data_IF_369556557949
#
_entry.id   IF_369556557949
#
_cell.length_a   1.000
_cell.length_b   1.000
_cell.length_c   1.000
_cell.angle_alpha   90.00
_cell.angle_beta   90.00
_cell.angle_gamma   90.00
#
_symmetry.space_group_name_H-M   'P 1'
#
loop_
_entity.id
_entity.type
_entity.pdbx_description
1 polymer ?
#
# COMPACT_ATOMS: atom_id res chain seq x y z
N UNK A 1 -31.16 5.41 -5.01
CA UNK A 1 -31.17 3.74 -4.76
C UNK A 1 -29.30 3.54 -4.99
N UNK A 2 -29.28 4.07 -6.59
CA UNK A 2 -27.87 3.94 -7.03
C UNK A 2 -26.69 4.65 -5.73
N UNK A 3 -26.44 5.49 -5.54
CA UNK A 3 -25.48 6.69 -4.75
C UNK A 3 -25.90 6.12 -3.07
N UNK A 4 -27.08 5.49 -2.76
CA UNK A 4 -26.91 4.80 -1.33
C UNK A 4 -26.30 3.55 -1.17
N UNK A 5 -26.42 2.67 -2.16
CA UNK A 5 -25.65 1.08 -2.10
C UNK A 5 -24.11 1.58 -2.55
N UNK A 6 -24.34 2.67 -3.22
CA UNK A 6 -22.53 2.95 -3.54
C UNK A 6 -21.91 3.72 -1.71
N UNK A 7 -21.88 4.33 -0.77
CA UNK A 7 -22.50 4.85 0.16
C UNK A 7 -21.84 3.51 1.37
N UNK A 8 -23.15 2.74 0.87
CA UNK A 8 -22.78 1.36 2.23
C UNK A 8 -21.67 0.40 1.64
N UNK A 9 -21.39 0.31 0.51
CA UNK A 9 -19.72 -0.28 -0.07
C UNK A 9 -18.39 0.45 0.20
N UNK A 10 -18.83 1.71 -0.13
CA UNK A 10 -17.65 2.51 0.48
C UNK A 10 -17.63 2.46 2.10
N UNK A 11 -18.84 2.76 2.85
CA UNK A 11 -18.03 2.59 4.02
C UNK A 11 -17.87 1.09 4.72
N UNK A 12 -18.48 0.29 3.86
CA UNK A 12 -17.87 -1.15 3.84
C UNK A 12 -16.11 -1.12 4.06
N UNK A 13 -15.81 -0.64 2.68
CA UNK A 13 -14.25 -0.85 2.57
C UNK A 13 -13.60 0.38 3.62
N UNK A 14 -14.47 1.49 4.08
CA UNK A 14 -13.66 2.59 4.99
C UNK A 14 -13.07 1.84 6.38
N UNK A 15 -14.17 0.76 6.52
CA UNK A 15 -14.08 0.20 7.71
C UNK A 15 -13.07 -1.29 7.92
N UNK A 16 -12.84 -1.92 6.71
CA UNK A 16 -11.71 -2.78 6.24
C UNK A 16 -10.47 -2.16 6.61
N UNK A 17 -10.22 -1.19 5.83
CA UNK A 17 -9.14 0.14 6.08
C UNK A 17 -8.56 0.58 6.88
N UNK A 18 -10.05 1.02 7.57
CA UNK A 18 -9.47 1.80 9.18
C UNK A 18 -9.17 0.67 10.16
N UNK A 19 -9.60 -0.42 10.36
CA UNK A 19 -9.64 -1.37 10.77
C UNK A 19 -7.96 -2.48 10.66
N UNK A 20 -7.80 -2.31 9.45
CA UNK A 20 -6.59 -3.27 9.21
C UNK A 20 -4.95 -3.05 9.70
N UNK A 21 -3.79 -3.22 10.26
CA UNK A 21 -4.11 -4.36 10.41
C UNK A 21 -4.71 -4.77 12.24
N UNK A 22 -5.88 -6.17 12.05
CA UNK A 22 -6.45 -6.69 13.14
C UNK A 22 -5.95 -6.03 14.52
N UNK A 23 -6.95 -5.08 15.76
CA UNK A 23 -6.18 -4.96 17.06
C UNK A 23 -6.66 -6.33 18.04
N UNK A 24 -5.05 -6.61 18.16
CA UNK A 24 -5.10 -7.51 18.89
C UNK A 24 -4.57 -7.26 20.63
N UNK A 25 -5.65 -7.36 21.43
CA UNK A 25 -5.86 -6.77 22.56
C UNK A 25 -4.21 -6.88 23.56
N UNK A 26 -3.60 -5.77 23.74
CA UNK A 26 -1.75 -6.52 23.94
C UNK A 26 -1.14 -5.89 23.18
N UNK A 27 -1.15 -5.48 21.85
CA UNK A 27 -0.40 -5.08 20.96
C UNK A 27 -0.40 -3.82 20.61
N UNK A 28 0.27 -3.12 20.28
CA UNK A 28 0.55 -1.52 19.66
C UNK A 28 -0.69 -1.17 18.68
N UNK A 29 -1.81 -0.23 18.90
CA UNK A 29 -3.13 -0.26 18.17
C UNK A 29 -3.03 -0.10 17.04
N UNK A 30 -4.16 -0.40 16.55
CA UNK A 30 -4.31 -0.26 14.98
C UNK A 30 -3.81 0.93 14.51
N UNK A 31 -2.98 1.09 13.57
CA UNK A 31 -2.74 2.22 13.32
C UNK A 31 -3.52 3.15 12.28
N UNK A 32 -3.43 4.34 12.48
CA UNK A 32 -4.06 5.43 11.82
C UNK A 32 -4.09 5.32 10.43
N UNK A 33 -5.05 5.35 9.63
CA UNK A 33 -4.69 5.01 8.02
C UNK A 33 -4.90 6.57 7.44
N UNK A 34 -3.49 6.91 6.78
CA UNK A 34 -2.91 8.18 6.20
C UNK A 34 -3.37 7.79 4.98
N UNK A 35 -3.80 8.76 3.31
CA UNK A 35 -3.85 8.48 1.96
C UNK A 35 -4.63 7.49 1.99
N UNK A 36 -6.16 7.29 2.46
CA UNK A 36 -7.24 6.78 2.65
C UNK A 36 -7.48 6.08 1.99
N UNK A 37 -7.69 7.15 0.73
CA UNK A 37 -8.52 7.32 -0.98
C UNK A 37 -7.39 6.17 -1.58
N UNK A 38 -6.19 6.47 -1.56
CA UNK A 38 -4.88 5.65 -2.24
C UNK A 38 -4.77 4.41 -1.78
N UNK A 39 -5.13 4.23 -0.85
CA UNK A 39 -5.08 2.87 0.10
C UNK A 39 -6.56 1.93 -0.40
N UNK A 40 -7.63 2.79 -0.79
CA UNK A 40 -8.80 2.17 -1.52
C UNK A 40 -8.85 2.05 -2.92
N UNK A 41 -7.88 2.72 -3.29
CA UNK A 41 -7.36 2.56 -4.53
C UNK A 41 -6.49 0.69 -4.83
N UNK A 42 -5.65 1.06 -4.01
CA UNK A 42 -4.60 -0.07 -4.34
C UNK A 42 -5.39 -1.37 -3.38
N UNK A 43 -6.42 -1.27 -2.49
CA UNK A 43 -7.41 -2.72 -1.92
C UNK A 43 -8.13 -3.19 -3.43
N UNK A 44 -8.72 -2.45 -4.16
CA UNK A 44 -9.67 -2.38 -4.87
C UNK A 44 -8.78 -3.18 -6.02
N UNK A 45 -7.65 -2.46 -6.37
CA UNK A 45 -7.16 -3.43 -7.44
C UNK A 45 -6.46 -4.41 -7.62
N UNK A 46 -5.66 -4.60 -5.97
CA UNK A 46 -5.49 -6.15 -6.12
C UNK A 46 -6.67 -7.26 -5.66
N UNK A 47 -8.09 -6.60 -5.13
CA UNK A 47 -9.31 -7.32 -4.92
C UNK A 47 -10.15 -7.46 -6.50
N UNK A 48 -9.32 -7.01 -7.76
CA UNK A 48 -10.34 -7.08 -8.79
C UNK A 48 -11.26 -6.34 -8.91
N UNK A 49 -11.58 -5.49 -7.73
CA UNK A 49 -13.38 -4.98 -8.00
C UNK A 49 -13.57 -3.95 -8.99
N UNK A 50 -14.17 -3.86 -9.69
CA UNK A 50 -14.98 -2.98 -10.61
C UNK A 50 -14.73 -1.52 -10.19
N UNK A 51 -14.10 -0.49 -11.21
CA UNK A 51 -13.72 0.84 -10.87
C UNK A 51 -15.10 1.27 -10.92
N UNK A 52 -14.93 2.13 -9.74
CA UNK A 52 -15.94 2.72 -9.30
C UNK A 52 -15.51 4.13 -8.23
N UNK A 53 -16.23 5.57 -8.42
CA UNK A 53 -16.10 6.27 -7.44
C UNK A 53 -14.61 6.54 -7.11
N UNK A 54 -13.70 6.99 -8.33
CA UNK A 54 -12.39 7.39 -8.05
C UNK A 54 -12.14 8.26 -9.06
N UNK A 55 -11.56 9.40 -8.48
CA UNK A 55 -11.63 10.53 -9.36
C UNK A 55 -9.74 10.43 -9.36
N UNK A 56 -9.12 10.28 -10.47
CA UNK A 56 -7.57 10.03 -10.64
C UNK A 56 -7.00 11.55 -10.95
N UNK A 57 -6.29 11.79 -10.40
CA UNK A 57 -5.38 13.27 -10.25
C UNK A 57 -3.92 12.88 -10.63
N UNK A 58 -2.86 13.79 -10.60
CA UNK A 58 -2.09 13.47 -11.57
C UNK A 58 -0.91 12.59 -10.13
N UNK A 59 -1.16 12.90 -9.00
CA UNK A 59 -0.66 12.47 -7.62
C UNK A 59 -1.20 11.75 -6.58
N UNK A 60 -2.39 11.33 -6.95
CA UNK A 60 -2.82 10.46 -6.14
C UNK A 60 -4.39 10.09 -6.14
N UNK A 61 -5.31 10.28 -5.78
CA UNK A 61 -6.66 9.95 -5.99
C UNK A 61 -7.85 10.60 -4.85
N UNK A 62 -9.19 10.52 -5.54
CA UNK A 62 -10.05 10.58 -4.85
C UNK A 62 -11.43 10.22 -4.62
N UNK A 63 -12.20 9.75 -3.53
CA UNK A 63 -13.65 9.39 -3.81
C UNK A 63 -14.24 9.56 -3.25
N UNK A 64 -15.28 10.56 -3.80
CA UNK A 64 -16.10 11.43 -3.37
C UNK A 64 -17.11 10.35 -2.03
N UNK A 65 -17.55 9.39 -2.09
CA UNK A 65 -18.52 8.33 -1.50
C UNK A 65 -17.34 7.70 -0.33
N UNK A 66 -16.12 7.32 -0.29
CA UNK A 66 -15.36 7.32 0.46
C UNK A 66 -15.46 8.58 1.23
N UNK A 67 -15.11 9.97 1.07
CA UNK A 67 -14.85 11.23 1.66
C UNK A 67 -16.39 11.50 2.41
N UNK A 68 -17.49 10.92 2.04
CA UNK A 68 -19.02 11.09 2.66
C UNK A 68 -18.79 10.09 3.43
N UNK A 69 -18.49 9.18 3.77
CA UNK A 69 -18.71 8.04 4.53
C UNK A 69 -17.73 8.43 6.01
N UNK A 70 -16.66 8.96 5.36
CA UNK A 70 -15.43 9.03 6.46
C UNK A 70 -16.40 10.67 7.20
N UNK A 71 -16.92 11.28 6.27
CA UNK A 71 -17.80 12.34 7.29
C UNK A 71 -18.77 12.20 8.35
N UNK A 72 -19.47 11.41 7.97
CA UNK A 72 -20.47 10.71 8.54
C UNK A 72 -20.49 9.41 10.01
N UNK A 73 -18.83 9.32 9.45
CA UNK A 73 -18.47 8.40 10.78
C UNK A 73 -17.79 9.28 11.46
N UNK A 74 -17.27 10.24 11.43
CA UNK A 74 -16.78 11.26 12.42
C UNK A 74 -17.08 12.13 12.98
N UNK A 75 -18.64 12.06 12.20
CA UNK A 75 -19.89 13.34 12.66
C UNK A 75 -20.58 12.44 14.01
N UNK A 76 -20.71 10.70 14.01
CA UNK A 76 -21.10 10.01 14.68
C UNK A 76 -20.42 9.74 15.88
N UNK A 77 -19.41 9.51 15.75
CA UNK A 77 -18.04 9.55 16.47
C UNK A 77 -17.31 8.33 16.29
N UNK A 78 -17.99 7.21 15.48
CA UNK A 78 -17.26 6.43 15.14
C UNK A 78 -15.41 6.06 14.36
N UNK A 79 -15.28 7.24 14.06
CA UNK A 79 -13.91 7.62 13.78
C UNK A 79 -13.34 9.17 14.10
N UNK A 80 -12.05 8.81 14.82
CA UNK A 80 -11.57 9.97 15.03
C UNK A 80 -10.61 10.18 13.84
N UNK A 81 -10.57 11.58 13.72
CA UNK A 81 -9.98 12.73 12.64
C UNK A 81 -8.48 13.47 13.44
N UNK A 82 -7.57 13.40 12.75
CA UNK A 82 -6.49 14.13 13.59
C UNK A 82 -5.49 14.54 12.51
N UNK A 83 -5.24 15.65 12.05
CA UNK A 83 -4.34 16.62 11.08
C UNK A 83 -2.59 16.43 12.08
N UNK A 84 -2.21 16.22 11.97
CA UNK A 84 -0.56 16.27 11.89
C UNK A 84 0.31 16.19 10.89
N UNK A 85 0.82 17.26 11.05
CA UNK A 85 1.96 17.47 9.84
C UNK A 85 1.77 17.71 8.42
N UNK A 86 0.48 18.35 8.49
CA UNK A 86 -0.35 18.49 7.41
C UNK A 86 -1.15 17.14 6.52
N UNK A 87 -0.72 16.07 7.33
CA UNK A 87 -1.67 14.65 6.84
C UNK A 87 -2.33 14.26 7.90
N UNK A 88 -3.84 14.26 7.04
CA UNK A 88 -5.23 13.72 7.78
C UNK A 88 -4.91 11.97 7.89
N UNK A 89 -5.02 11.76 9.78
CA UNK A 89 -5.23 10.78 10.01
C UNK A 89 -6.28 10.29 10.25
N UNK A 90 -7.15 8.95 9.84
CA UNK A 90 -8.24 8.59 10.54
C UNK A 90 -8.30 7.47 11.38
N UNK A 91 -8.58 6.89 12.24
CA UNK A 91 -8.51 6.07 12.86
C UNK A 91 -9.99 5.10 13.85
N UNK A 92 -10.53 4.22 14.18
CA UNK A 92 -11.45 3.81 14.97
C UNK A 92 -12.08 4.01 15.97
N UNK A 93 -12.88 4.44 16.50
CA UNK A 93 -12.90 5.07 17.98
C UNK A 93 -13.41 3.36 19.02
N UNK A 94 -13.54 3.17 19.93
CA UNK A 94 -14.21 1.99 20.45
C UNK A 94 -15.79 1.94 19.88
N UNK A 95 -16.47 2.32 19.52
CA UNK A 95 -17.83 3.10 18.84
C UNK A 95 -17.56 2.52 17.83
N UNK A 96 -16.65 2.78 16.89
CA UNK A 96 -16.33 2.34 15.44
C UNK A 96 -15.47 0.97 15.62
N UNK A 97 -14.98 0.16 16.61
CA UNK A 97 -14.28 -0.87 16.65
C UNK A 97 -15.50 -2.14 16.71
N UNK A 98 -16.46 -0.98 16.96
CA UNK A 98 -17.97 -2.33 17.72
C UNK A 98 -19.01 -2.12 16.13
N UNK A 99 -18.95 -1.10 15.39
CA UNK A 99 -19.77 -1.13 13.89
C UNK A 99 -19.21 -1.52 13.01
N UNK A 100 -17.14 -1.54 13.06
CA UNK A 100 -16.50 -1.94 11.82
C UNK A 100 -16.35 -3.83 12.02
N UNK A 101 -17.30 -4.37 13.40
CA UNK A 101 -16.96 -5.73 13.70
C UNK A 101 -17.62 -6.30 12.96
N UNK A 102 -19.30 -6.31 11.86
CA UNK A 102 -19.68 -6.88 11.42
C UNK A 102 -18.98 -6.93 9.96
N UNK A 103 -18.72 -5.66 9.25
CA UNK A 103 -17.88 -5.65 7.82
C UNK A 103 -16.56 -6.77 7.89
N UNK A 104 -15.67 -6.43 8.82
CA UNK A 104 -14.80 -6.46 9.06
C UNK A 104 -14.71 -8.74 9.16
N UNK A 105 -15.66 -9.21 10.23
CA UNK A 105 -16.23 -10.58 10.51
C UNK A 105 -16.58 -11.37 9.26
N UNK A 106 -17.65 -10.33 8.41
CA UNK A 106 -18.08 -11.45 7.21
C UNK A 106 -17.35 -11.06 6.20
N UNK A 107 -15.86 -9.95 6.30
CA UNK A 107 -14.33 -10.02 4.83
C UNK A 107 -14.18 -11.73 4.81
N UNK A 108 -13.60 -11.64 3.81
CA UNK A 108 -13.20 -13.43 3.24
C UNK A 108 -11.52 -12.58 4.37
N UNK A 109 -10.74 -13.90 4.62
CA UNK A 109 -9.34 -14.11 5.24
C UNK A 109 -8.49 -12.41 4.38
N UNK A 110 -8.35 -13.40 2.89
CA UNK A 110 -8.01 -12.85 1.69
C UNK A 110 -8.03 -11.06 1.80
N UNK A 111 -9.65 -10.80 1.63
CA UNK A 111 -9.67 -9.62 1.69
C UNK A 111 -9.56 -9.14 3.06
N UNK A 112 -9.24 -9.23 4.05
CA UNK A 112 -8.69 -8.60 5.25
C UNK A 112 -7.16 -8.36 5.07
N UNK A 113 -6.50 -9.39 4.56
CA UNK A 113 -5.08 -9.64 4.60
C UNK A 113 -4.83 -8.20 3.16
N UNK A 114 -5.60 -8.15 2.04
CA UNK A 114 -5.42 -7.58 1.47
C UNK A 114 -5.77 -5.76 1.52
N UNK A 115 -6.91 -5.57 2.39
CA UNK A 115 -6.71 -4.15 3.07
C UNK A 115 -6.08 -3.56 3.96
N UNK A 116 -5.23 -5.04 4.95
CA UNK A 116 -3.71 -4.68 5.22
C UNK A 116 -2.74 -4.29 4.33
N UNK A 117 -2.43 -4.97 3.48
CA UNK A 117 -1.22 -4.04 2.51
C UNK A 117 -1.72 -3.46 1.59
N UNK A 118 -2.61 -2.97 1.66
CA UNK A 118 -2.97 -1.96 1.14
C UNK A 118 -3.22 -0.79 1.79
N UNK A 119 -3.31 -0.40 3.31
CA UNK A 119 -3.21 0.23 3.87
C UNK A 119 -1.95 0.39 4.34
N UNK A 120 -0.86 -0.61 4.71
CA UNK A 120 0.14 -0.50 4.71
C UNK A 120 1.32 -0.06 4.12
N UNK A 121 1.18 -0.70 2.36
CA UNK A 121 1.49 0.05 1.11
C UNK A 121 1.57 1.77 1.02
N UNK A 122 0.57 2.70 1.48
CA UNK A 122 0.42 3.63 1.30
C UNK A 122 0.74 4.39 2.58
N UNK A 123 0.79 4.18 3.64
CA UNK A 123 0.80 4.74 5.31
C UNK A 123 2.15 5.29 5.17
N UNK A 124 2.53 6.48 6.00
CA UNK A 124 4.04 6.60 6.27
C UNK A 124 4.86 6.89 5.40
N UNK A 125 4.31 6.90 4.03
CA UNK A 125 5.04 7.75 2.98
C UNK A 125 4.87 9.20 2.49
N UNK A 126 5.85 9.35 2.06
CA UNK A 126 6.33 10.95 1.42
C UNK A 126 5.40 11.06 0.04
N UNK A 127 5.23 12.27 -0.46
CA UNK A 127 4.44 12.62 -1.26
C UNK A 127 5.58 11.41 -2.82
N UNK A 128 6.91 11.91 -2.56
CA UNK A 128 7.50 11.20 -3.59
C UNK A 128 7.44 9.64 -3.84
N UNK A 129 7.52 9.05 -2.74
CA UNK A 129 7.16 7.98 -2.83
C UNK A 129 6.13 7.17 -3.03
N UNK A 130 4.98 8.16 -2.56
CA UNK A 130 3.41 7.65 -3.51
C UNK A 130 3.49 7.65 -4.91
N UNK A 131 3.61 9.15 -5.67
CA UNK A 131 4.14 9.09 -6.85
C UNK A 131 4.77 8.38 -7.43
N UNK A 132 5.73 7.69 -7.00
CA UNK A 132 6.67 7.14 -7.87
C UNK A 132 5.71 5.58 -7.68
N UNK A 133 5.37 5.25 -6.54
CA UNK A 133 4.78 3.98 -6.81
C UNK A 133 3.78 3.82 -6.96
N UNK A 134 2.75 4.84 -7.66
CA UNK A 134 1.40 5.18 -8.16
C UNK A 134 1.78 4.95 -9.80
N UNK A 135 3.07 5.29 -10.34
CA UNK A 135 3.43 5.37 -11.42
C UNK A 135 4.04 4.21 -12.19
N UNK A 136 4.76 3.45 -10.88
CA UNK A 136 5.52 2.05 -11.40
C UNK A 136 4.24 1.42 -10.96
N UNK A 137 3.53 1.02 -10.40
CA UNK A 137 2.79 -0.06 -9.97
C UNK A 137 1.47 -0.01 -11.34
N UNK A 138 0.86 1.34 -11.16
CA UNK A 138 -0.11 1.11 -11.84
C UNK A 138 0.11 2.27 -13.28
N UNK A 139 0.65 1.74 -14.22
CA UNK A 139 1.36 2.95 -15.32
C UNK A 139 0.11 3.06 -16.38
N UNK A 140 -1.20 2.24 -16.95
CA UNK A 140 -2.30 2.36 -17.25
C UNK A 140 -2.87 3.37 -16.58
N UNK A 141 -3.02 3.70 -15.45
CA UNK A 141 -3.96 4.56 -14.52
C UNK A 141 -3.72 5.87 -14.23
N UNK A 142 -2.21 6.26 -13.98
CA UNK A 142 -1.46 7.39 -13.90
C UNK A 142 -0.25 7.46 -15.31
N UNK A 143 -0.93 8.84 -15.78
CA UNK A 143 -0.38 8.89 -17.41
C UNK A 143 -0.12 10.17 -17.62
N UNK A 144 -0.17 11.08 -16.64
CA UNK A 144 0.62 12.79 -16.44
C UNK A 144 1.94 12.26 -17.04
N UNK A 145 2.14 12.99 -18.30
CA UNK A 145 3.70 12.69 -18.92
C UNK A 145 4.89 13.49 -17.84
N UNK A 146 4.21 14.57 -17.31
CA UNK A 146 5.19 15.81 -16.26
C UNK A 146 5.54 14.71 -15.07
N UNK A 147 4.40 14.64 -14.06
CA UNK A 147 4.58 13.58 -12.93
C UNK A 147 5.05 12.11 -13.58
N UNK A 148 5.06 11.94 -14.27
CA UNK A 148 5.62 10.51 -14.87
C UNK A 148 7.12 10.78 -14.91
N UNK A 149 7.86 11.81 -15.34
CA UNK A 149 9.14 11.87 -15.49
C UNK A 149 9.63 12.45 -14.13
N UNK A 150 8.98 12.86 -13.10
CA UNK A 150 9.21 13.57 -11.55
C UNK A 150 9.21 11.87 -11.21
N UNK A 151 8.58 10.99 -11.24
CA UNK A 151 8.09 10.25 -10.31
C UNK A 151 9.47 8.84 -11.08
N UNK A 152 9.92 9.03 -12.59
CA UNK A 152 11.30 8.00 -12.31
C UNK A 152 12.58 8.71 -11.80
N UNK A 153 12.43 10.48 -11.72
CA UNK A 153 14.04 10.79 -11.21
C UNK A 153 13.44 10.90 -9.79
N UNK A 154 12.58 10.94 -9.10
CA UNK A 154 12.61 10.11 -7.22
C UNK A 154 12.53 8.68 -7.39
N UNK A 155 12.39 7.94 -8.18
CA UNK A 155 12.06 6.45 -8.08
C UNK A 155 13.10 5.56 -7.72
N UNK A 156 14.58 5.86 -7.73
CA UNK A 156 15.69 4.62 -6.75
C UNK A 156 15.46 5.04 -5.46
N UNK A 157 15.39 6.46 -5.18
CA UNK A 157 15.28 6.74 -4.16
C UNK A 157 14.25 6.31 -3.36
N UNK A 158 12.65 6.60 -3.76
CA UNK A 158 11.99 6.19 -3.06
C UNK A 158 11.64 5.02 -2.91
N UNK A 159 12.25 3.93 -4.20
CA UNK A 159 12.24 2.74 -4.15
C UNK A 159 13.33 1.88 -2.76
N UNK A 160 14.28 2.51 -2.88
CA UNK A 160 14.79 2.27 -1.25
C UNK A 160 14.77 2.44 -0.18
N UNK A 161 13.80 3.59 0.14
CA UNK A 161 13.78 4.18 1.16
C UNK A 161 12.32 3.31 1.36
N UNK A 162 11.28 2.35 0.61
CA UNK A 162 9.93 1.87 0.78
C UNK A 162 10.61 0.41 1.13
N UNK A 163 11.76 -0.41 0.22
CA UNK A 163 11.94 -1.70 0.38
C UNK A 163 12.60 -1.76 1.67
N UNK A 164 13.51 -0.87 2.35
CA UNK A 164 14.11 -0.38 3.61
C UNK A 164 12.92 -0.83 4.55
N UNK A 165 12.12 -0.29 4.79
CA UNK A 165 10.78 -0.36 5.38
C UNK A 165 9.50 -1.51 5.00
N UNK A 166 10.23 -2.00 4.49
CA UNK A 166 9.24 -3.87 3.87
C UNK A 166 8.02 -2.98 3.11
N UNK A 167 7.95 -1.84 2.55
CA UNK A 167 6.48 -1.34 1.76
C UNK A 167 6.31 -1.65 0.93
N UNK A 168 7.55 -2.30 0.02
CA UNK A 168 7.31 -2.65 -1.17
C UNK A 168 8.34 -4.22 -2.05
N UNK A 169 8.01 -4.54 -2.53
CA UNK A 169 8.81 -6.19 -3.14
C UNK A 169 9.72 -5.48 -4.23
N UNK A 170 11.09 -6.27 -4.46
CA UNK A 170 12.11 -5.79 -4.91
C UNK A 170 11.81 -5.68 -6.87
N UNK A 171 10.84 -6.25 -7.00
CA UNK A 171 9.97 -6.39 -7.92
C UNK A 171 9.48 -4.90 -8.39
N UNK A 172 8.62 -4.34 -7.29
CA UNK A 172 8.05 -3.26 -7.22
C UNK A 172 8.70 -2.19 -6.95
N UNK A 173 9.78 -2.33 -6.49
CA UNK A 173 11.16 -1.43 -6.71
C UNK A 173 11.84 -1.07 -7.58
N UNK A 174 12.17 -2.19 -8.48
CA UNK A 174 12.62 -1.94 -9.73
C UNK A 174 11.81 -1.44 -10.72
N UNK A 175 10.45 -1.43 -10.82
CA UNK A 175 9.69 -0.58 -11.29
C UNK A 175 9.74 0.43 -11.15
N UNK A 176 9.51 0.99 -10.32
CA UNK A 176 9.48 2.35 -9.44
C UNK A 176 11.08 3.31 -9.68
N UNK A 177 12.23 2.65 -9.89
CA UNK A 177 13.45 2.57 -10.25
C UNK A 177 13.31 3.43 -11.72
N UNK A 178 12.87 2.68 -12.13
CA UNK A 178 13.05 2.42 -14.10
C UNK A 178 13.83 1.33 -14.59
N UNK A 179 14.16 0.55 -13.42
CA UNK A 179 15.23 -0.51 -13.67
C UNK A 179 14.68 -1.79 -13.68
N UNK A 180 15.55 -2.83 -14.49
CA UNK A 180 15.24 -4.43 -14.64
C UNK A 180 15.44 -4.88 -13.15
N UNK A 181 14.60 -6.33 -13.08
CA UNK A 181 15.29 -6.50 -11.62
C UNK A 181 16.46 -7.06 -11.21
N UNK A 182 16.96 -7.28 -11.92
CA UNK A 182 18.75 -7.38 -11.74
C UNK A 182 19.79 -6.00 -11.48
N UNK A 183 19.34 -4.83 -12.13
CA UNK A 183 20.08 -3.79 -12.34
C UNK A 183 19.57 -3.11 -10.90
N UNK A 184 17.98 -3.49 -9.91
CA UNK A 184 17.89 -2.82 -9.05
C UNK A 184 18.40 -3.70 -8.10
N UNK A 185 18.47 -4.77 -7.76
CA UNK A 185 19.24 -6.11 -6.95
C UNK A 185 20.81 -5.12 -7.23
N UNK A 186 21.23 -5.13 -8.45
CA UNK A 186 22.84 -4.51 -8.15
C UNK A 186 22.97 -2.88 -7.45
N UNK A 187 21.78 -2.64 -7.45
CA UNK A 187 21.83 -1.36 -7.24
C UNK A 187 21.90 -1.17 -5.95
N UNK A 188 20.71 -1.86 -5.26
CA UNK A 188 20.83 -1.83 -3.91
C UNK A 188 21.99 -2.71 -2.85
N UNK A 189 22.40 -3.86 -3.28
CA UNK A 189 23.59 -4.37 -2.89
C UNK A 189 24.68 -3.01 -2.71
N UNK A 190 25.00 -2.83 -3.78
CA UNK A 190 25.85 -1.37 -3.95
C UNK A 190 25.75 -0.42 -3.40
N UNK A 191 24.20 -0.05 -3.06
CA UNK A 191 24.29 1.02 -2.25
C UNK A 191 24.40 0.49 -0.53
N UNK A 192 24.16 -0.97 -0.09
CA UNK A 192 24.48 -0.91 1.17
C UNK A 192 23.14 -1.12 2.11
N UNK A 193 22.12 -1.16 0.92
CA UNK A 193 20.62 -1.57 1.47
C UNK A 193 20.10 -3.30 1.75
N UNK A 194 21.08 -3.96 1.26
CA UNK A 194 21.19 -5.29 0.74
C UNK A 194 22.39 -5.72 1.79
N UNK A 195 22.22 -6.32 2.91
CA UNK A 195 23.36 -7.16 3.57
C UNK A 195 23.29 -8.82 3.10
N UNK A 196 23.86 -9.04 1.90
CA UNK A 196 23.99 -10.87 2.02
C UNK A 196 25.05 -10.97 3.38
N UNK A 197 24.03 -11.74 3.78
CA UNK A 197 24.71 -12.36 4.62
C UNK A 197 25.66 -13.48 4.78
N UNK A 198 25.64 -14.17 3.74
CA UNK A 198 26.82 -14.83 3.28
C UNK A 198 27.10 -13.77 1.96
N UNK A 199 28.93 -14.05 1.73
CA UNK A 199 29.74 -13.60 0.60
C UNK A 199 29.18 -13.76 -0.82
N UNK A 200 29.14 -12.73 -1.51
CA UNK A 200 29.26 -13.18 -3.28
C UNK A 200 29.47 -14.86 -3.43
N UNK A 201 30.69 -15.05 -2.98
CA UNK A 201 31.63 -16.20 -3.14
C UNK A 201 30.61 -17.55 -2.74
N UNK A 202 30.23 -17.14 -1.35
CA UNK A 202 29.27 -18.31 -0.88
C UNK A 202 28.15 -18.16 -1.74
N UNK A 203 27.59 -17.98 -2.25
CA UNK A 203 26.51 -17.31 -3.24
C UNK A 203 26.66 -18.64 -4.85
N UNK A 204 27.69 -18.00 -4.92
CA UNK A 204 28.16 -18.99 -5.97
C UNK A 204 28.67 -20.31 -5.58
N UNK A 205 28.98 -20.55 -4.91
CA UNK A 205 29.58 -21.23 -4.56
C UNK A 205 28.54 -22.87 -4.11
N UNK A 206 27.35 -22.09 -4.03
CA UNK A 206 25.80 -22.89 -3.90
C UNK A 206 25.34 -23.16 -4.82
N UNK A 207 25.03 -22.19 -6.07
CA UNK A 207 24.87 -22.18 -7.31
C UNK A 207 25.39 -23.45 -8.09
N UNK A 208 26.79 -23.78 -8.16
CA UNK A 208 27.55 -24.51 -8.63
C UNK A 208 27.06 -25.73 -7.98
N UNK A 209 26.90 -25.88 -6.70
CA UNK A 209 26.92 -27.08 -5.77
C UNK A 209 25.52 -27.77 -6.48
N UNK A 210 24.86 -27.04 -6.57
CA UNK A 210 23.07 -27.31 -7.14
C UNK A 210 23.13 -27.70 -8.30
N UNK A 211 23.74 -27.14 -9.43
CA UNK A 211 23.91 -27.45 -10.44
C UNK A 211 25.00 -28.80 -11.12
N UNK A 212 25.86 -28.80 -10.19
CA UNK A 212 26.52 -30.01 -10.31
C UNK A 212 25.88 -31.27 -9.17
N UNK A 213 24.92 -31.15 -8.62
CA UNK A 213 24.09 -32.02 -8.30
C UNK A 213 23.26 -32.85 -9.10
N UNK A 214 22.70 -31.72 -9.72
CA UNK A 214 21.97 -31.86 -11.05
C UNK A 214 22.38 -32.72 -12.51
N UNK A 215 23.58 -32.61 -12.40
CA UNK A 215 24.17 -33.47 -13.62
C UNK A 215 24.80 -34.48 -13.33
N UNK A 216 24.86 -34.94 -12.04
CA UNK A 216 25.06 -36.59 -11.66
C UNK A 216 24.11 -37.35 -11.34
N UNK A 217 22.68 -36.68 -11.81
CA UNK A 217 21.93 -37.88 -11.58
C UNK A 217 21.33 -37.99 -13.39
#
# INVERSE_FOLDING_TARGET
MALYLETDEARRHMYLLLRAPEFRRGLEGIPAAERIHEALFVFRSIRRLPAGDLVIKKDGCYSPSLDLALKEAVESGEVAREAAGGVERYSLTDGGLAESRGPWDAAEEDERIEAAEAKDQVNEITDRELVSFLYAEFPETWTDPDMKKKAREWGFEAACSMYDRAKVSITTGSWMAGMDYEGFMKALMAGGYMKCRESAEEMRKNVDEIINHSNAN
#
